data_IF_712088179834
#
_entry.id   IF_712088179834
#
_cell.length_a   1.000
_cell.length_b   1.000
_cell.length_c   1.000
_cell.angle_alpha   90.00
_cell.angle_beta   90.00
_cell.angle_gamma   90.00
#
_symmetry.space_group_name_H-M   'P 1'
#
loop_
_entity.id
_entity.type
_entity.pdbx_description
1 polymer ?
#
# COMPACT_ATOMS: atom_id res chain seq x y z
N UNK A 1 -3.24 37.28 -66.44
CA UNK A 1 -1.62 37.15 -67.07
C UNK A 1 -1.06 36.30 -65.13
N UNK A 2 -0.42 34.71 -65.33
CA UNK A 2 -0.44 34.02 -64.31
C UNK A 2 1.09 34.80 -63.38
N UNK A 3 0.42 34.42 -61.70
CA UNK A 3 1.67 34.58 -60.87
C UNK A 3 0.46 34.38 -59.49
N UNK A 4 0.94 33.28 -58.14
CA UNK A 4 1.80 32.53 -58.14
C UNK A 4 2.08 32.04 -57.19
N UNK A 5 2.50 30.35 -57.04
CA UNK A 5 2.67 29.51 -56.23
C UNK A 5 2.74 30.11 -55.13
N UNK A 6 1.93 29.51 -53.70
CA UNK A 6 2.33 29.04 -52.55
C UNK A 6 1.77 27.61 -51.85
N UNK A 7 2.81 26.54 -51.73
CA UNK A 7 2.76 25.36 -50.83
C UNK A 7 3.00 25.58 -49.92
N UNK A 8 1.87 25.26 -48.49
CA UNK A 8 1.79 25.13 -47.40
C UNK A 8 1.31 23.62 -46.60
N UNK A 9 2.48 22.71 -46.90
CA UNK A 9 2.71 21.80 -45.95
C UNK A 9 2.96 22.17 -44.87
N UNK A 10 1.65 21.81 -43.79
CA UNK A 10 1.51 22.17 -42.53
C UNK A 10 1.23 20.17 -41.96
N UNK A 11 2.41 19.52 -42.10
CA UNK A 11 2.11 18.81 -40.99
C UNK A 11 1.59 18.78 -39.86
N UNK A 12 0.23 17.71 -39.62
CA UNK A 12 -0.35 17.67 -38.46
C UNK A 12 0.68 16.54 -37.69
N UNK A 13 1.51 17.40 -36.64
CA UNK A 13 1.67 16.82 -35.26
C UNK A 13 0.96 15.92 -34.89
N UNK A 14 0.27 14.78 -35.36
CA UNK A 14 -0.01 14.41 -33.63
C UNK A 14 0.50 14.08 -32.62
N UNK A 15 0.03 14.95 -31.50
CA UNK A 15 0.73 15.22 -30.26
C UNK A 15 0.30 14.07 -30.05
N UNK A 16 0.72 12.82 -30.06
CA UNK A 16 0.49 11.49 -28.93
C UNK A 16 1.11 12.22 -27.88
N UNK A 17 -0.45 12.90 -26.79
CA UNK A 17 -0.27 13.30 -25.55
C UNK A 17 0.68 12.10 -24.83
N UNK A 18 1.97 12.02 -24.52
CA UNK A 18 2.29 11.26 -23.40
C UNK A 18 0.98 11.89 -22.13
N UNK A 19 -0.12 10.45 -22.18
CA UNK A 19 -0.17 10.30 -20.99
C UNK A 19 0.63 10.06 -20.14
N UNK A 20 1.09 11.07 -18.97
CA UNK A 20 1.45 10.81 -17.92
C UNK A 20 1.03 9.47 -17.37
N UNK A 21 1.95 8.57 -17.54
CA UNK A 21 1.75 7.72 -17.10
C UNK A 21 1.84 7.70 -15.39
N UNK A 22 1.56 7.64 -14.69
CA UNK A 22 1.11 7.89 -13.18
C UNK A 22 2.33 6.85 -12.98
N UNK A 23 3.13 7.77 -11.77
CA UNK A 23 4.56 6.59 -11.99
C UNK A 23 4.37 5.01 -11.10
N UNK A 24 5.30 4.54 -11.33
CA UNK A 24 5.85 3.21 -10.38
C UNK A 24 4.97 3.35 -9.08
N UNK A 25 3.88 2.70 -9.08
CA UNK A 25 3.40 2.38 -7.72
C UNK A 25 4.35 2.56 -6.26
N UNK A 26 4.16 3.86 -5.84
CA UNK A 26 5.21 4.25 -4.95
C UNK A 26 5.08 2.75 -3.77
N UNK A 27 6.12 2.03 -3.55
CA UNK A 27 5.87 0.86 -2.61
C UNK A 27 5.85 1.78 -1.63
N UNK A 28 4.92 2.20 -0.77
CA UNK A 28 5.04 2.51 0.80
C UNK A 28 5.60 1.07 1.61
N UNK A 29 6.25 0.88 2.29
CA UNK A 29 6.12 -0.19 3.01
C UNK A 29 7.65 0.03 4.26
N UNK A 30 7.54 -1.00 4.70
CA UNK A 30 8.85 -1.19 4.99
C UNK A 30 8.91 -2.37 7.00
N UNK A 31 9.96 -2.59 7.40
CA UNK A 31 9.95 -3.76 8.61
C UNK A 31 10.22 -2.83 9.80
N UNK A 32 9.61 -2.83 10.78
CA UNK A 32 9.73 -2.25 11.69
C UNK A 32 9.34 -2.74 13.35
N UNK A 33 10.05 -3.16 14.18
CA UNK A 33 9.49 -3.31 15.64
C UNK A 33 8.34 -2.36 16.44
N UNK A 34 7.28 -3.02 16.21
CA UNK A 34 6.28 -1.94 17.08
C UNK A 34 5.99 -2.78 18.11
N UNK A 35 5.49 -2.08 19.42
CA UNK A 35 5.59 -1.96 20.67
C UNK A 35 4.04 -2.09 20.87
N UNK A 36 3.77 -3.26 21.72
CA UNK A 36 2.05 -3.80 22.31
C UNK A 36 1.74 -2.40 23.81
N UNK A 37 0.50 -1.27 24.04
CA UNK A 37 0.55 -0.66 24.65
C UNK A 37 0.91 -1.55 26.42
N UNK A 38 0.64 -2.50 26.43
CA UNK A 38 0.74 -3.04 27.97
C UNK A 38 2.32 -3.48 27.63
N UNK A 39 2.80 -3.39 27.04
CA UNK A 39 4.50 -4.07 27.07
C UNK A 39 4.47 -5.26 26.29
N UNK A 40 5.99 -5.81 25.21
CA UNK A 40 5.78 -6.50 24.75
C UNK A 40 5.84 -5.82 23.55
N UNK A 41 6.73 -6.47 22.21
CA UNK A 41 6.99 -6.27 21.09
C UNK A 41 6.71 -7.50 19.98
N UNK A 42 6.53 -6.96 18.57
CA UNK A 42 6.47 -7.68 17.45
C UNK A 42 6.95 -7.26 16.13
N UNK A 43 7.86 -8.01 15.57
CA UNK A 43 8.74 -7.13 14.70
C UNK A 43 7.31 -7.36 13.08
N UNK A 44 7.17 -6.21 12.38
CA UNK A 44 6.43 -6.28 11.50
C UNK A 44 6.76 -5.75 10.02
N UNK A 45 6.97 -6.25 9.20
CA UNK A 45 7.02 -5.89 7.80
C UNK A 45 5.69 -5.48 6.85
N UNK A 46 5.37 -4.50 6.50
CA UNK A 46 4.35 -4.29 5.63
C UNK A 46 5.21 -3.42 4.14
N UNK A 47 4.53 -4.25 3.11
CA UNK A 47 4.69 -3.20 1.67
C UNK A 47 3.40 -3.01 1.13
N UNK A 48 2.76 -2.25 0.43
CA UNK A 48 1.43 -1.58 -0.23
C UNK A 48 2.25 -0.82 -1.30
N UNK A 49 1.23 -1.22 -2.68
CA UNK A 49 1.68 -0.45 -3.88
C UNK A 49 0.07 0.25 -4.59
N UNK A 50 0.21 1.11 -5.14
CA UNK A 50 -1.06 1.92 -5.71
C UNK A 50 -1.46 1.18 -6.76
N UNK A 51 -2.52 0.81 -7.06
CA UNK A 51 -3.13 0.45 -8.10
C UNK A 51 -4.32 1.66 -9.05
N UNK A 52 -3.47 2.96 -8.65
CA UNK A 52 -5.09 3.65 -9.24
C UNK A 52 -6.22 3.64 -8.52
N UNK A 53 -6.97 4.95 -8.75
CA UNK A 53 -8.48 4.99 -8.21
C UNK A 53 -8.32 4.85 -6.94
N UNK A 54 -7.26 5.53 -5.95
CA UNK A 54 -7.67 5.55 -4.67
C UNK A 54 -7.13 3.95 -3.93
N UNK A 55 -6.95 2.91 -4.72
CA UNK A 55 -6.88 1.34 -4.37
C UNK A 55 -5.74 1.24 -4.21
N UNK A 56 -5.18 0.05 -3.35
CA UNK A 56 -3.92 -0.42 -2.73
C UNK A 56 -4.33 -2.01 -2.79
N UNK A 57 -3.14 -2.75 -3.21
CA UNK A 57 -3.06 -3.71 -2.85
C UNK A 57 -1.13 -3.87 -1.96
N UNK A 58 -1.02 -5.14 -1.30
CA UNK A 58 -0.01 -5.05 -0.40
C UNK A 58 -0.01 -6.50 0.14
N UNK A 59 0.82 -6.59 0.51
CA UNK A 59 1.50 -7.83 1.47
C UNK A 59 1.70 -7.14 3.00
N UNK A 60 2.04 -8.13 3.69
CA UNK A 60 2.51 -8.00 5.69
C UNK A 60 2.84 -9.50 6.13
N UNK A 61 3.60 -9.19 7.05
CA UNK A 61 3.80 -9.99 7.67
C UNK A 61 4.10 -9.43 9.35
N UNK A 62 4.40 -10.47 10.56
CA UNK A 62 4.43 -10.39 11.69
C UNK A 62 5.56 -11.31 12.52
N UNK A 63 6.14 -11.86 13.10
CA UNK A 63 7.23 -12.27 13.26
C UNK A 63 8.00 -11.58 14.67
N UNK A 64 8.42 -12.69 15.64
CA UNK A 64 9.19 -12.48 17.15
C UNK A 64 8.64 -11.32 17.71
N UNK A 65 7.17 -12.16 17.89
CA UNK A 65 6.33 -11.83 18.95
C UNK A 65 6.02 -12.04 20.16
N UNK A 66 6.14 -11.32 20.93
CA UNK A 66 6.31 -11.78 22.70
C UNK A 66 4.81 -13.01 22.81
N UNK A 67 5.39 -13.37 23.85
CA UNK A 67 3.79 -14.38 24.35
C UNK A 67 2.69 -14.14 24.72
N UNK A 68 2.64 -12.78 25.15
CA UNK A 68 1.13 -12.31 24.88
C UNK A 68 0.92 -11.19 23.98
N UNK A 69 1.12 -10.90 23.09
CA UNK A 69 1.47 -10.14 21.84
C UNK A 69 0.90 -10.63 20.60
N UNK A 70 -0.25 -9.79 20.03
CA UNK A 70 -0.64 -10.56 18.97
C UNK A 70 -1.03 -9.44 18.31
N UNK A 71 -0.61 -9.39 16.32
CA UNK A 71 -1.34 -8.16 15.53
C UNK A 71 -2.71 -7.96 14.87
N UNK A 72 -2.87 -6.92 14.67
CA UNK A 72 -4.70 -6.31 14.34
C UNK A 72 -3.84 -6.19 13.05
N UNK A 73 -4.69 -6.14 11.73
CA UNK A 73 -4.98 -5.69 10.54
C UNK A 73 -6.13 -4.98 10.26
N UNK A 74 -6.68 -4.07 9.71
CA UNK A 74 -7.09 -3.60 9.50
C UNK A 74 -7.25 -3.04 7.94
N UNK A 75 -8.56 -3.60 7.04
CA UNK A 75 -9.11 -3.50 5.74
C UNK A 75 -10.17 -2.92 5.46
N UNK A 76 -9.71 -1.99 4.83
CA UNK A 76 -11.54 -0.76 4.54
C UNK A 76 -12.79 -0.89 5.67
N UNK A 77 -12.32 -1.45 7.01
CA UNK A 77 -13.06 -0.66 8.20
C UNK A 77 -13.30 -2.79 9.03
N UNK A 78 -12.70 -3.51 8.54
CA UNK A 78 -12.71 -4.69 8.91
C UNK A 78 -11.49 -4.98 9.77
N UNK A 79 -11.43 -5.59 10.65
CA UNK A 79 -10.33 -5.90 11.39
C UNK A 79 -10.61 -7.32 12.00
N UNK A 80 -8.79 -7.78 11.51
CA UNK A 80 -8.60 -9.26 11.57
C UNK A 80 -6.99 -9.02 12.63
N UNK A 81 -7.60 -10.20 13.15
CA UNK A 81 -6.21 -10.53 14.27
C UNK A 81 -5.55 -11.46 13.87
N UNK A 82 -3.94 -11.74 13.86
CA UNK A 82 -3.58 -12.05 12.84
C UNK A 82 -2.24 -12.69 14.34
N UNK A 83 -2.64 -14.09 14.12
CA UNK A 83 -1.73 -14.45 15.46
C UNK A 83 -0.91 -15.71 15.03
N UNK A 84 -0.01 -15.58 14.46
CA UNK A 84 0.88 -16.79 14.96
C UNK A 84 2.71 -16.41 15.72
N UNK A 85 2.61 -17.32 16.98
CA UNK A 85 3.41 -17.13 17.72
C UNK A 85 4.74 -17.81 17.36
N UNK A 86 5.55 -16.82 17.16
CA UNK A 86 7.31 -17.55 17.09
C UNK A 86 7.37 -18.07 15.23
N UNK A 87 6.04 -18.26 14.39
CA UNK A 87 6.68 -18.25 12.92
C UNK A 87 6.22 -17.75 12.01
N UNK A 88 6.17 -16.52 12.12
CA UNK A 88 5.74 -15.55 11.46
C UNK A 88 4.72 -15.36 10.96
N UNK A 89 3.57 -14.92 10.79
CA UNK A 89 2.36 -14.70 9.90
C UNK A 89 2.36 -13.96 8.97
N UNK A 90 2.05 -14.21 7.62
CA UNK A 90 1.54 -13.60 6.60
C UNK A 90 0.30 -13.35 6.14
N UNK A 91 -0.03 -12.14 5.57
CA UNK A 91 -0.86 -11.73 4.61
C UNK A 91 -0.81 -11.11 3.70
N UNK A 92 -1.85 -11.09 2.42
CA UNK A 92 -1.97 -10.45 1.58
C UNK A 92 -3.13 -9.34 1.01
N UNK A 93 -3.30 -8.46 0.50
CA UNK A 93 -4.64 -7.82 0.05
C UNK A 93 -4.39 -7.37 -0.36
N UNK A 94 -5.52 -6.96 -1.73
CA UNK A 94 -6.24 -5.93 -2.79
C UNK A 94 -7.48 -5.09 -2.64
N UNK A 95 -7.24 -4.44 -3.62
CA UNK A 95 -8.22 -4.04 -3.77
C UNK A 95 -8.98 -2.79 -2.40
N UNK A 96 -7.93 -2.26 -1.47
CA UNK A 96 -8.34 -1.66 -0.38
C UNK A 96 -7.69 -0.52 -0.46
N UNK A 97 -8.50 0.56 0.04
CA UNK A 97 -8.69 2.14 0.28
C UNK A 97 -7.31 2.18 1.78
N UNK A 98 -7.68 1.56 2.76
CA UNK A 98 -7.57 1.67 3.88
C UNK A 98 -6.55 0.46 4.16
N UNK A 99 -5.41 0.71 4.79
CA UNK A 99 -4.48 -0.57 5.39
C UNK A 99 -3.53 0.06 6.68
N UNK A 100 -4.08 -0.89 7.78
CA UNK A 100 -3.21 -0.51 8.93
C UNK A 100 -3.12 -1.66 9.88
N UNK A 101 -1.63 -1.95 10.29
CA UNK A 101 -1.15 -2.62 11.00
C UNK A 101 -0.84 -2.13 12.35
N UNK A 102 -1.30 -3.23 13.69
CA UNK A 102 -0.89 -2.50 14.93
C UNK A 102 -0.44 -3.76 15.76
N UNK A 103 -0.13 -3.46 16.75
CA UNK A 103 0.57 -4.99 17.48
C UNK A 103 0.12 -4.77 18.99
N UNK A 104 -0.48 -5.87 20.16
CA UNK A 104 -1.91 -5.68 20.99
C UNK A 104 -1.19 -6.57 21.66
N UNK A 105 -1.44 -6.17 23.11
CA UNK A 105 -1.63 -6.96 23.95
C UNK A 105 -2.79 -7.30 25.43
N UNK A 106 -2.80 -5.98 25.50
CA UNK A 106 -4.55 -5.87 26.13
C UNK A 106 -4.57 -5.02 25.66
N UNK A 107 -6.18 -4.59 25.48
CA UNK A 107 -6.77 -3.51 25.56
C UNK A 107 -6.43 -2.62 23.80
N UNK A 108 -6.49 -3.21 22.92
CA UNK A 108 -6.64 -2.37 21.78
C UNK A 108 -8.07 -1.85 21.47
N UNK A 109 -8.00 -0.80 21.66
CA UNK A 109 -9.22 0.04 21.14
C UNK A 109 -9.79 -0.25 19.79
N UNK A 110 -10.63 0.89 19.89
CA UNK A 110 -11.26 1.17 18.51
C UNK A 110 -10.06 1.86 17.84
N UNK A 111 -9.84 1.29 15.97
CA UNK A 111 -10.37 2.02 15.40
C UNK A 111 -10.37 2.97 14.83
N UNK A 112 -9.83 4.36 15.08
CA UNK A 112 -10.86 5.23 15.02
C UNK A 112 -12.11 5.40 13.87
#
# INVERSE_FOLDING_TARGET
MKRTLSVLLVAGAATAGLMAVPGTADAAGGCKTMSAPGGGSAYVCKNYYSQGGGLYYGDFSVSRAASSVYAQVYYDGNVETVTSRGNGTKGGFSDVAAFHVRVCNSGCGSWY
#
